data_IF_006477009241
#
_entry.id   IF_006477009241
#
_cell.length_a   1.000
_cell.length_b   1.000
_cell.length_c   1.000
_cell.angle_alpha   90.00
_cell.angle_beta   90.00
_cell.angle_gamma   90.00
#
_symmetry.space_group_name_H-M   'P 1'
#
loop_
_entity.id
_entity.type
_entity.pdbx_description
1 polymer ?
#
# COMPACT_ATOMS: atom_id res chain seq x y z
N UNK A 1 29.74 22.83 19.42
CA UNK A 1 28.16 22.55 19.09
C UNK A 1 28.35 22.93 17.70
N UNK A 2 29.56 23.00 17.02
CA UNK A 2 29.40 23.11 15.58
C UNK A 2 30.08 21.61 15.13
N UNK A 3 31.07 21.34 15.99
CA UNK A 3 31.17 19.68 15.84
C UNK A 3 30.53 18.31 16.21
N UNK A 4 29.80 18.38 17.00
CA UNK A 4 28.63 17.97 17.09
C UNK A 4 27.44 17.43 16.26
N UNK A 5 27.17 19.09 15.69
CA UNK A 5 25.84 18.85 14.84
C UNK A 5 26.48 18.34 13.65
N UNK A 6 28.11 18.06 13.09
CA UNK A 6 28.49 17.54 11.81
C UNK A 6 28.40 15.93 12.11
N UNK A 7 28.75 15.96 13.52
CA UNK A 7 28.61 13.92 13.85
C UNK A 7 27.23 13.51 13.85
N UNK A 8 25.73 14.48 14.09
CA UNK A 8 24.79 14.06 14.07
C UNK A 8 24.43 14.03 12.61
N UNK A 9 24.83 14.83 11.79
CA UNK A 9 24.64 15.11 10.20
C UNK A 9 24.67 13.48 9.60
N UNK A 10 26.37 13.18 9.53
CA UNK A 10 26.77 12.24 9.60
C UNK A 10 25.87 10.50 9.48
N UNK A 11 25.54 10.62 10.90
CA UNK A 11 25.15 9.78 11.04
C UNK A 11 23.26 9.48 10.56
N UNK A 12 22.77 10.35 10.49
CA UNK A 12 21.80 10.70 9.84
C UNK A 12 21.41 10.42 8.40
N UNK A 13 22.81 11.11 7.60
CA UNK A 13 23.00 10.30 6.17
C UNK A 13 23.12 8.59 6.10
N UNK A 14 23.86 8.25 7.54
CA UNK A 14 24.52 6.64 7.03
C UNK A 14 23.12 6.29 6.99
N UNK A 15 22.47 6.29 8.32
CA UNK A 15 20.95 5.86 8.32
C UNK A 15 19.93 5.65 7.32
N UNK A 16 19.74 7.04 6.66
CA UNK A 16 19.19 7.44 5.56
C UNK A 16 19.70 6.43 4.52
N UNK A 17 20.76 6.58 4.15
CA UNK A 17 21.23 5.41 3.14
C UNK A 17 20.60 3.64 3.08
N UNK A 18 20.44 3.56 4.28
CA UNK A 18 20.25 1.79 4.34
C UNK A 18 18.58 1.38 3.81
N UNK A 19 17.72 2.66 3.86
CA UNK A 19 16.57 3.04 3.66
C UNK A 19 16.08 2.64 2.35
N UNK A 20 17.05 2.46 1.12
CA UNK A 20 16.22 1.92 -0.32
C UNK A 20 16.34 0.24 -0.02
N UNK A 21 17.75 0.00 0.54
CA UNK A 21 18.66 -1.34 0.31
C UNK A 21 17.03 -2.29 1.26
N UNK A 22 16.82 -1.57 2.83
CA UNK A 22 15.52 -2.28 3.30
C UNK A 22 14.25 -2.04 3.05
N UNK A 23 13.84 -1.27 2.76
CA UNK A 23 13.04 -1.09 1.40
C UNK A 23 12.54 -2.21 0.04
N UNK A 24 13.95 -2.27 -0.62
CA UNK A 24 13.98 -2.98 -1.44
C UNK A 24 13.79 -4.75 -1.49
N UNK A 25 14.24 -4.68 0.14
CA UNK A 25 14.61 -6.27 1.03
C UNK A 25 12.98 -6.82 1.15
N UNK A 26 12.27 -5.56 1.77
CA UNK A 26 10.79 -6.03 2.45
C UNK A 26 9.78 -6.19 1.15
N UNK A 27 10.42 -5.88 -0.12
CA UNK A 27 9.22 -6.17 -1.25
C UNK A 27 9.23 -7.51 -1.46
N UNK A 28 10.25 -8.15 -0.98
CA UNK A 28 10.08 -9.43 -1.03
C UNK A 28 8.84 -10.70 -0.58
N UNK A 29 8.67 -10.02 0.89
CA UNK A 29 7.65 -11.16 1.26
C UNK A 29 6.21 -10.48 0.84
N UNK A 30 6.40 -9.58 0.20
CA UNK A 30 5.08 -8.63 -0.26
C UNK A 30 4.89 -9.37 -1.29
N UNK A 31 5.72 -9.02 -2.39
CA UNK A 31 5.42 -10.03 -3.59
C UNK A 31 4.88 -11.33 -3.63
N UNK A 32 6.17 -11.83 -2.55
CA UNK A 32 4.84 -13.19 -2.14
C UNK A 32 3.99 -13.31 -1.32
N UNK A 33 3.53 -12.58 -0.78
CA UNK A 33 1.99 -12.66 -0.14
C UNK A 33 0.79 -12.10 -1.10
N UNK A 34 1.52 -11.40 -2.35
CA UNK A 34 0.50 -10.84 -3.04
C UNK A 34 0.21 -12.00 -3.93
N UNK A 35 1.61 -12.78 -4.53
CA UNK A 35 1.54 -14.01 -5.54
C UNK A 35 0.61 -15.25 -5.15
N UNK A 36 0.88 -15.21 -3.71
CA UNK A 36 0.21 -16.40 -2.78
C UNK A 36 -1.13 -16.10 -2.80
N UNK A 37 -2.03 -14.80 -2.61
CA UNK A 37 -3.19 -14.63 -2.63
C UNK A 37 -4.06 -14.54 -3.73
N UNK A 38 -3.47 -14.08 -4.86
CA UNK A 38 -3.75 -13.99 -6.19
C UNK A 38 -3.48 -15.58 -6.97
N UNK A 39 -2.56 -16.43 -6.41
CA UNK A 39 -2.81 -17.92 -6.74
C UNK A 39 -2.65 -18.59 -5.90
N UNK A 40 -1.35 -19.70 -5.52
CA UNK A 40 -1.19 -20.26 -4.03
C UNK A 40 0.51 -20.05 -4.18
N UNK A 41 0.77 -20.80 -2.94
CA UNK A 41 2.13 -20.59 -2.54
C UNK A 41 3.21 -21.03 -3.50
N UNK A 42 3.15 -21.85 -4.44
CA UNK A 42 4.16 -21.74 -5.51
C UNK A 42 4.20 -20.35 -6.30
N UNK A 43 3.08 -20.09 -6.69
CA UNK A 43 2.94 -18.42 -7.28
C UNK A 43 3.73 -17.17 -6.45
N UNK A 44 3.63 -17.36 -5.30
CA UNK A 44 4.01 -16.62 -4.79
C UNK A 44 5.60 -16.74 -4.07
N UNK A 45 6.22 -18.12 -4.12
CA UNK A 45 7.45 -18.20 -4.20
C UNK A 45 8.33 -17.95 -5.46
N UNK A 46 7.55 -17.76 -6.87
CA UNK A 46 8.21 -17.62 -7.67
C UNK A 46 8.23 -16.18 -8.04
N UNK A 47 7.15 -15.01 -7.53
CA UNK A 47 6.86 -13.62 -7.40
C UNK A 47 7.97 -13.26 -6.51
N UNK A 48 8.33 -13.92 -5.09
CA UNK A 48 9.58 -13.29 -4.48
C UNK A 48 10.82 -13.43 -5.14
N UNK A 49 10.77 -14.87 -6.07
CA UNK A 49 12.28 -14.91 -6.82
C UNK A 49 12.57 -14.17 -7.92
N UNK A 50 11.32 -13.73 -8.50
CA UNK A 50 11.38 -12.73 -9.31
C UNK A 50 11.87 -11.51 -8.77
N UNK A 51 11.20 -10.55 -7.94
CA UNK A 51 11.48 -9.44 -7.39
C UNK A 51 12.65 -9.39 -7.13
N UNK A 52 13.59 -10.74 -6.30
CA UNK A 52 14.71 -10.44 -5.57
C UNK A 52 15.71 -11.02 -6.30
N UNK A 53 15.53 -11.32 -7.63
CA UNK A 53 16.67 -11.35 -8.48
C UNK A 53 16.44 -10.27 -10.12
N UNK A 54 15.82 -9.57 -9.94
CA UNK A 54 15.49 -8.78 -11.02
C UNK A 54 16.25 -7.81 -11.22
N UNK A 55 16.98 -7.69 -12.53
CA UNK A 55 18.03 -6.44 -12.55
C UNK A 55 16.88 -5.31 -12.69
N UNK A 56 17.79 -4.23 -13.33
CA UNK A 56 17.44 -3.16 -13.91
C UNK A 56 16.92 -1.71 -12.94
N UNK A 57 16.16 -0.69 -13.25
CA UNK A 57 15.56 0.26 -12.37
C UNK A 57 15.31 -0.08 -11.22
N UNK A 58 14.81 -1.34 -10.75
CA UNK A 58 14.41 -1.75 -9.26
C UNK A 58 15.83 -2.06 -8.47
N UNK A 59 16.31 -2.79 -9.16
CA UNK A 59 17.87 -2.83 -8.59
C UNK A 59 18.60 -1.77 -8.44
N UNK A 60 18.63 -0.79 -9.32
CA UNK A 60 19.75 0.36 -9.25
C UNK A 60 19.17 1.46 -8.11
N UNK A 61 17.85 1.08 -8.15
CA UNK A 61 16.67 2.16 -6.73
C UNK A 61 17.06 1.43 -5.68
N UNK A 62 17.06 0.34 -5.43
CA UNK A 62 17.43 -0.33 -3.83
C UNK A 62 18.50 -0.73 -3.04
N UNK A 63 19.64 0.22 -3.90
CA UNK A 63 21.23 0.12 -4.09
C UNK A 63 21.22 0.77 -2.53
N UNK A 64 22.27 0.56 -1.70
CA UNK A 64 22.72 1.64 -0.69
C UNK A 64 23.23 2.85 -1.09
N UNK A 65 22.45 3.81 -0.36
CA UNK A 65 23.08 5.22 -0.93
C UNK A 65 22.13 6.00 -1.87
N UNK A 66 21.37 5.19 -2.81
CA UNK A 66 20.31 5.67 -3.75
C UNK A 66 19.08 6.21 -3.43
N UNK A 67 19.13 7.37 -2.86
CA UNK A 67 17.78 7.38 -1.91
C UNK A 67 17.40 8.79 -3.51
N UNK A 68 15.86 7.93 -3.39
CA UNK A 68 15.36 7.52 -4.69
C UNK A 68 13.80 7.19 -4.02
N UNK A 69 13.11 8.24 -3.99
CA UNK A 69 11.39 8.08 -3.80
C UNK A 69 10.57 6.66 -4.69
N UNK A 70 10.86 6.57 -6.52
CA UNK A 70 10.25 5.51 -6.99
C UNK A 70 10.25 3.75 -5.63
N UNK A 71 11.85 3.66 -5.05
CA UNK A 71 11.71 2.42 -4.26
C UNK A 71 10.67 2.65 -3.38
N UNK A 72 10.11 3.49 -2.49
CA UNK A 72 9.32 3.69 -1.93
C UNK A 72 7.76 3.73 -2.40
N UNK A 73 7.32 4.19 -3.32
CA UNK A 73 6.57 4.17 -4.30
C UNK A 73 6.09 2.59 -5.10
N UNK A 74 7.10 2.06 -5.61
CA UNK A 74 6.57 1.05 -5.60
C UNK A 74 6.75 0.30 -4.64
N UNK A 75 7.09 0.06 -3.50
CA UNK A 75 6.59 -0.91 -2.20
C UNK A 75 5.79 -0.36 -1.24
N UNK A 76 4.96 0.90 -1.77
CA UNK A 76 4.10 1.20 -0.93
C UNK A 76 2.78 0.73 -1.78
N UNK A 77 2.82 1.35 -3.11
CA UNK A 77 1.76 0.34 -4.06
C UNK A 77 1.42 -0.51 -4.21
N UNK A 78 2.28 -1.68 -4.20
CA UNK A 78 2.09 -3.37 -4.23
C UNK A 78 1.65 -3.81 -2.58
N UNK A 79 2.30 -2.89 -1.31
CA UNK A 79 1.65 -2.63 -0.33
C UNK A 79 0.23 -2.99 -0.21
N UNK A 80 -0.17 -1.60 -0.56
CA UNK A 80 -1.33 -1.52 -0.99
C UNK A 80 -2.34 -2.56 -2.07
N UNK A 81 -1.99 -2.91 -2.87
CA UNK A 81 -2.33 -4.17 -3.68
C UNK A 81 -2.38 -5.22 -2.69
N UNK A 82 -1.68 -6.03 -2.28
CA UNK A 82 -1.61 -6.68 -1.20
C UNK A 82 -2.73 -6.82 -0.17
N UNK A 83 -2.49 -5.68 0.40
CA UNK A 83 -3.84 -5.66 1.48
C UNK A 83 -5.40 -5.18 1.06
N UNK A 84 -5.21 -4.65 0.02
CA UNK A 84 -6.60 -4.77 -0.48
C UNK A 84 -7.11 -6.01 -1.76
N UNK A 85 -6.08 -7.07 -1.72
CA UNK A 85 -6.48 -8.18 -2.58
C UNK A 85 -6.94 -8.78 -1.17
N UNK A 86 -5.88 -9.13 -0.02
CA UNK A 86 -6.30 -9.53 1.08
C UNK A 86 -7.21 -9.26 1.80
N UNK A 87 -8.29 -8.12 1.85
CA UNK A 87 -9.16 -7.85 2.12
C UNK A 87 -10.66 -8.17 1.11
N UNK A 88 -10.38 -8.33 0.03
CA UNK A 88 -11.11 -8.76 -0.92
C UNK A 88 -11.54 -10.67 -0.21
N UNK A 89 -10.69 -10.97 -0.56
CA UNK A 89 -10.54 -12.54 -0.29
C UNK A 89 -10.83 -13.17 1.01
N UNK A 90 -11.07 -12.35 1.81
CA UNK A 90 -11.07 -12.19 3.21
C UNK A 90 -12.69 -11.97 3.48
N UNK A 91 -13.53 -11.07 2.97
CA UNK A 91 -14.48 -10.35 2.91
C UNK A 91 -15.74 -10.70 2.27
N UNK A 92 -15.19 -11.20 0.81
CA UNK A 92 -16.10 -11.61 0.03
C UNK A 92 -17.60 -12.42 0.62
N UNK A 93 -16.74 -13.21 1.51
CA UNK A 93 -17.90 -14.20 2.10
C UNK A 93 -18.71 -14.26 3.59
N UNK A 94 -17.94 -12.87 4.15
CA UNK A 94 -18.47 -11.86 5.17
C UNK A 94 -19.09 -11.52 5.21
N UNK A 95 -20.41 -11.87 6.18
CA UNK A 95 -22.42 -11.13 6.17
C UNK A 95 -21.74 -10.25 7.19
N UNK A 96 -21.75 -9.17 6.80
CA UNK A 96 -21.64 -7.15 7.23
C UNK A 96 -22.80 -6.79 7.02
N UNK A 97 -23.72 -6.28 8.38
CA UNK A 97 -24.21 -5.65 8.76
C UNK A 97 -24.29 -4.42 9.01
N UNK A 98 -24.79 -3.16 8.49
CA UNK A 98 -23.92 -2.02 8.73
C UNK A 98 -24.73 -1.55 10.20
N UNK A 99 -25.54 -2.12 10.48
CA UNK A 99 -26.34 -2.05 11.68
C UNK A 99 -25.76 -2.78 13.05
N UNK A 100 -24.91 -3.69 12.73
CA UNK A 100 -24.39 -4.30 13.71
C UNK A 100 -22.58 -4.40 13.68
N UNK A 101 -22.75 -3.63 14.89
CA UNK A 101 -20.99 -3.44 14.77
C UNK A 101 -19.71 -4.52 14.75
N UNK A 102 -20.33 -5.69 15.70
CA UNK A 102 -19.28 -6.72 15.26
C UNK A 102 -19.04 -7.20 14.39
N UNK A 103 -19.93 -7.04 13.16
CA UNK A 103 -19.73 -7.83 11.41
C UNK A 103 -18.82 -6.32 10.79
N UNK A 104 -18.93 -5.79 11.27
CA UNK A 104 -18.06 -3.96 10.54
C UNK A 104 -16.80 -4.26 11.45
N UNK A 105 -16.16 -5.00 12.15
CA UNK A 105 -15.10 -5.03 12.90
C UNK A 105 -13.78 -5.60 11.66
N UNK A 106 -13.96 -6.24 11.23
CA UNK A 106 -13.06 -6.82 9.69
C UNK A 106 -13.25 -5.77 9.16
N UNK A 107 -13.95 -5.65 8.02
CA UNK A 107 -13.95 -4.81 7.30
C UNK A 107 -13.59 -3.17 7.28
N UNK A 108 -13.92 -2.88 8.64
CA UNK A 108 -12.85 -1.67 9.06
C UNK A 108 -11.33 -1.85 9.36
N UNK A 109 -10.98 -2.75 9.80
CA UNK A 109 -9.55 -2.81 10.40
C UNK A 109 -8.79 -2.92 8.93
N UNK A 110 -9.09 -3.74 7.54
CA UNK A 110 -8.78 -3.70 6.64
C UNK A 110 -8.75 -2.57 5.94
N UNK A 111 -10.09 -1.92 6.50
CA UNK A 111 -10.25 -0.54 5.32
C UNK A 111 -9.05 0.06 6.36
N UNK A 112 -8.76 0.31 7.53
CA UNK A 112 -7.79 1.19 8.27
C UNK A 112 -6.21 0.48 7.62
N UNK A 113 -5.78 -0.42 7.22
CA UNK A 113 -4.47 -1.15 6.99
C UNK A 113 -4.27 -0.70 5.45
N UNK A 114 -5.38 -0.90 4.58
CA UNK A 114 -5.08 -0.38 3.39
C UNK A 114 -4.81 0.88 3.11
N UNK A 115 -5.73 1.70 3.53
CA UNK A 115 -5.63 3.79 4.05
C UNK A 115 -4.58 3.85 4.16
N UNK A 116 -4.07 3.30 5.78
CA UNK A 116 -2.71 3.81 6.10
C UNK A 116 -1.57 3.22 5.10
N UNK A 117 -1.74 2.36 4.12
CA UNK A 117 -0.50 1.72 2.90
C UNK A 117 -0.76 2.84 2.02
N UNK A 118 -1.82 3.31 1.75
CA UNK A 118 -2.84 4.20 0.62
C UNK A 118 -1.63 5.22 0.64
N UNK A 119 -2.12 5.91 2.05
CA UNK A 119 -1.67 7.71 2.99
C UNK A 119 0.05 7.36 2.18
N UNK A 120 0.61 6.47 2.99
CA UNK A 120 2.22 6.11 3.00
C UNK A 120 2.46 6.33 1.38
N UNK A 121 1.83 6.06 0.69
CA UNK A 121 2.28 5.75 -1.06
C UNK A 121 2.27 7.55 -1.26
N UNK A 122 0.62 7.69 -1.20
CA UNK A 122 0.43 8.62 -1.50
C UNK A 122 1.57 9.81 -1.22
N UNK A 123 2.15 10.14 0.04
CA UNK A 123 3.27 10.71 1.18
C UNK A 123 4.69 10.51 0.08
N UNK A 124 4.43 9.60 -0.81
CA UNK A 124 5.81 9.13 -1.28
C UNK A 124 6.06 9.91 -2.79
N UNK A 125 4.22 9.91 -3.89
CA UNK A 125 4.43 10.13 -5.06
C UNK A 125 2.41 10.11 -5.25
N UNK A 126 2.35 11.36 -5.87
CA UNK A 126 0.58 11.81 -6.11
C UNK A 126 0.82 10.41 -7.10
N UNK A 127 1.65 9.80 -8.27
CA UNK A 127 0.65 8.88 -9.20
C UNK A 127 0.31 7.74 -8.20
N UNK A 128 0.35 7.33 -7.07
CA UNK A 128 -0.61 6.76 -5.89
C UNK A 128 -2.45 7.04 -6.68
N UNK A 129 -2.92 8.48 -6.37
CA UNK A 129 -4.21 8.61 -6.96
C UNK A 129 -4.80 7.65 -8.20
N UNK A 130 -3.58 6.94 -8.71
CA UNK A 130 -4.22 6.23 -10.13
C UNK A 130 -4.28 4.56 -9.54
N UNK A 131 -4.03 4.39 -8.53
CA UNK A 131 -3.99 3.24 -7.62
C UNK A 131 -6.04 3.45 -6.59
N UNK A 132 -5.93 4.88 -6.29
CA UNK A 132 -7.28 4.68 -5.97
C UNK A 132 -8.41 4.59 -7.58
N UNK A 133 -8.05 5.05 -8.34
CA UNK A 133 -8.78 4.73 -9.13
C UNK A 133 -9.23 3.48 -9.64
N UNK A 134 -8.18 2.51 -9.67
CA UNK A 134 -7.85 1.37 -10.12
C UNK A 134 -9.05 0.53 -9.13
N UNK A 135 -9.04 1.04 -7.40
CA UNK A 135 -9.88 0.43 -6.57
C UNK A 135 -11.28 0.42 -7.14
N UNK A 136 -11.64 1.89 -7.42
CA UNK A 136 -12.51 2.54 -7.43
C UNK A 136 -13.29 1.69 -8.70
N UNK A 137 -12.68 1.59 -9.74
CA UNK A 137 -13.14 0.87 -11.01
C UNK A 137 -13.26 -0.71 -10.38
N UNK A 138 -12.61 -1.00 -10.25
CA UNK A 138 -12.35 -2.75 -10.09
C UNK A 138 -14.05 -2.98 -8.30
N UNK A 139 -13.96 -2.29 -7.19
CA UNK A 139 -15.32 -2.05 -6.77
C UNK A 139 -16.56 -1.79 -7.41
N UNK A 140 -16.09 -0.96 -8.22
CA UNK A 140 -18.23 -1.17 -9.49
C UNK A 140 -17.86 -2.58 -10.01
N UNK A 141 -16.48 -3.08 -10.66
CA UNK A 141 -16.74 -4.48 -11.12
C UNK A 141 -17.47 -5.46 -10.24
N UNK A 142 -16.38 -5.47 -8.94
CA UNK A 142 -16.93 -6.50 -8.49
C UNK A 142 -18.05 -5.94 -7.69
N UNK A 143 -18.59 -5.27 -7.48
CA UNK A 143 -20.37 -4.93 -7.03
C UNK A 143 -21.26 -5.60 -7.85
N UNK A 144 -21.09 -5.17 -9.22
CA UNK A 144 -22.23 -5.64 -10.08
C UNK A 144 -21.91 -7.34 -9.81
N UNK A 145 -20.68 -7.82 -10.19
CA UNK A 145 -20.80 -9.18 -9.84
C UNK A 145 -21.07 -10.13 -8.56
N UNK A 146 -20.91 -9.19 -7.05
CA UNK A 146 -21.68 -9.74 -6.23
C UNK A 146 -23.23 -9.70 -6.27
N UNK A 147 -23.52 -8.70 -6.93
CA UNK A 147 -25.06 -8.41 -6.78
C UNK A 147 -25.79 -9.28 -7.94
N UNK A 148 -24.84 -9.67 -8.84
CA UNK A 148 -25.36 -10.79 -9.62
C UNK A 148 -25.84 -12.27 -9.30
N UNK A 149 -24.99 -12.36 -8.27
CA UNK A 149 -24.30 -13.59 -7.50
C UNK A 149 -24.85 -13.97 -6.47
N UNK A 150 -25.85 -12.71 -5.82
CA UNK A 150 -26.90 -12.80 -4.59
C UNK A 150 -25.77 -12.34 -3.16
N UNK A 151 -24.57 -12.35 -3.47
CA UNK A 151 -23.49 -12.23 -2.61
C UNK A 151 -23.58 -10.88 -1.60
N UNK A 152 -23.09 -10.89 -0.40
CA UNK A 152 -23.09 -9.39 0.25
C UNK A 152 -22.47 -8.58 -0.05
N UNK A 153 -22.75 -7.32 -0.80
CA UNK A 153 -21.47 -6.04 -0.92
C UNK A 153 -21.80 -4.98 -0.15
N UNK A 154 -22.13 -4.87 1.04
CA UNK A 154 -22.19 -4.02 1.97
C UNK A 154 -20.24 -4.05 2.65
N UNK A 155 -19.82 -4.84 2.32
CA UNK A 155 -18.04 -4.94 2.84
C UNK A 155 -17.48 -3.82 1.97
N UNK A 156 -18.11 -3.75 0.85
CA UNK A 156 -17.60 -3.00 -0.48
C UNK A 156 -17.45 -1.59 -0.52
N UNK A 157 -18.17 -1.50 0.24
CA UNK A 157 -18.77 0.30 0.87
C UNK A 157 -17.83 0.61 2.19
N UNK A 158 -17.82 -0.33 3.23
CA UNK A 158 -17.31 -0.52 4.69
C UNK A 158 -15.61 0.13 4.09
N UNK A 159 -15.06 -1.00 3.32
CA UNK A 159 -13.74 -1.31 2.92
C UNK A 159 -13.31 0.10 2.43
N UNK A 160 -14.33 0.20 1.70
CA UNK A 160 -13.37 2.06 0.66
C UNK A 160 -13.84 2.99 1.07
N UNK A 161 -14.78 3.16 1.98
CA UNK A 161 -15.06 4.58 2.49
C UNK A 161 -14.38 4.51 4.11
N UNK A 162 -13.96 3.86 4.56
CA UNK A 162 -12.47 3.59 5.32
C UNK A 162 -10.99 3.93 5.19
N UNK A 163 -10.48 3.16 3.14
CA UNK A 163 -9.63 3.20 3.13
C UNK A 163 -9.55 4.82 2.57
N UNK A 164 -10.23 5.62 1.82
CA UNK A 164 -10.16 6.70 1.00
C UNK A 164 -10.49 7.60 2.38
N UNK A 165 -10.94 7.52 3.53
CA UNK A 165 -11.15 8.67 4.48
C UNK A 165 -10.14 8.39 5.30
N UNK A 166 -9.17 7.64 5.94
CA UNK A 166 -7.74 7.23 6.27
C UNK A 166 -6.88 8.06 5.00
N UNK A 167 -6.83 8.13 4.10
CA UNK A 167 -6.08 8.38 3.12
C UNK A 167 -5.90 9.70 2.87
N UNK A 168 -7.25 10.62 2.94
CA UNK A 168 -7.78 11.80 2.82
C UNK A 168 -7.62 12.56 3.97
N UNK A 169 -7.84 12.10 5.53
CA UNK A 169 -7.14 12.57 6.64
C UNK A 169 -5.77 12.53 6.61
N UNK A 170 -4.86 11.55 6.28
CA UNK A 170 -3.58 11.49 6.58
C UNK A 170 -3.32 12.68 5.81
N UNK A 171 -3.70 12.78 4.61
CA UNK A 171 -3.64 14.27 3.49
C UNK A 171 -3.38 15.31 4.21
N UNK A 172 -4.89 15.99 5.12
CA UNK A 172 -5.32 17.21 5.23
C UNK A 172 -4.52 17.03 6.10
N UNK A 173 -3.81 16.10 7.02
CA UNK A 173 -3.03 16.34 8.13
C UNK A 173 -1.24 16.72 8.29
N UNK A 174 -1.01 16.39 6.63
CA UNK A 174 0.42 16.33 6.68
C UNK A 174 0.60 16.65 5.34
N UNK A 175 -0.38 16.58 4.28
CA UNK A 175 0.07 16.43 2.67
C UNK A 175 -0.40 17.99 2.15
N UNK A 176 -1.37 18.57 2.99
CA UNK A 176 -1.49 19.94 1.96
C UNK A 176 -0.76 21.34 2.49
N UNK A 177 -0.08 20.60 3.55
CA UNK A 177 0.99 21.87 3.94
C UNK A 177 2.33 21.82 3.23
N UNK A 178 2.86 20.70 3.16
CA UNK A 178 4.22 20.30 2.26
C UNK A 178 4.14 19.45 1.06
N UNK A 179 3.10 19.33 0.86
CA UNK A 179 3.67 18.11 -0.31
C UNK A 179 2.92 19.02 -1.90
N UNK A 180 3.95 19.75 -2.48
CA UNK A 180 3.98 20.45 -3.71
C UNK A 180 2.61 19.95 -4.68
N UNK A 181 1.53 19.75 -4.10
CA UNK A 181 0.36 20.03 -4.87
C UNK A 181 0.34 21.33 -5.94
N UNK A 182 1.42 22.11 -5.86
CA UNK A 182 1.85 23.14 -6.51
C UNK A 182 2.83 22.84 -7.89
N UNK A 183 3.18 21.83 -8.40
CA UNK A 183 3.59 20.95 -9.20
C UNK A 183 2.83 20.51 -10.34
N UNK A 184 1.92 20.73 -9.95
CA UNK A 184 0.51 20.16 -11.25
C UNK A 184 0.48 21.44 -12.09
#
# INVERSE_FOLDING_TARGET
>A
AILAGAVTRIEVIDAASWVPALMGATMVPIMYGLGAKIGNWKTGLLSALFIAVIGGQYLSRSLYGHLDHHIAETLFSTLFCLCYVAALYSLKDHKTDLKEFSSLKLPILYGVVCGVAHFLGLMTMTTMVFFALFAAFFTLIQFILDHRAERPTEYLLVLNVITFCIAALGLLLYGLRDMGFYYA
#
